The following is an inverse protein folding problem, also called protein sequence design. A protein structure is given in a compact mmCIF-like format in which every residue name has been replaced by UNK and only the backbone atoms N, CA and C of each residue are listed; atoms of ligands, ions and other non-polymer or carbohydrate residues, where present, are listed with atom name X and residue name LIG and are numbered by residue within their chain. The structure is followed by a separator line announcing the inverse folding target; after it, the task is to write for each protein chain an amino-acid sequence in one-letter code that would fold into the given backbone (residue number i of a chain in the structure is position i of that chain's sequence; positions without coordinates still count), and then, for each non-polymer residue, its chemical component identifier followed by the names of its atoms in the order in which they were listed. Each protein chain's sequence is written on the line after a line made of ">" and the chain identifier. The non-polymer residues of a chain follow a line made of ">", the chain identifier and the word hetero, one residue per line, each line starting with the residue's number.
data_IF_706698184726
#
_entry.id   IF_706698184726
#
_cell.length_a   1.000
_cell.length_b   1.000
_cell.length_c   1.000
_cell.angle_alpha   90.00
_cell.angle_beta   90.00
_cell.angle_gamma   90.00
#
_symmetry.space_group_name_H-M   'P 1'
#
loop_
_entity.id
_entity.type
_entity.pdbx_description
1 polymer ?
#
# COMPACT_ATOMS: atom_id res chain seq x y z
N UNK A 1 -6.62 -17.90 -1.98
CA UNK A 1 -5.58 -17.89 -0.58
C UNK A 1 -6.32 -16.52 -0.50
N UNK A 2 -6.12 -15.18 -0.78
CA UNK A 2 -6.40 -13.97 -0.07
C UNK A 2 -7.67 -13.93 0.05
N UNK A 3 -8.90 -14.32 -1.04
CA UNK A 3 -10.01 -14.98 -0.73
C UNK A 3 -10.47 -15.39 0.69
N UNK A 4 -10.00 -16.47 0.58
CA UNK A 4 -9.98 -17.36 1.70
C UNK A 4 -9.36 -17.04 3.19
N UNK A 5 -8.80 -16.46 3.28
CA UNK A 5 -8.32 -15.68 4.15
C UNK A 5 -9.15 -14.62 4.55
N UNK A 6 -9.37 -13.78 3.59
CA UNK A 6 -10.73 -12.92 4.06
C UNK A 6 -11.66 -13.48 4.44
N UNK A 7 -12.43 -14.63 3.85
CA UNK A 7 -13.63 -15.07 4.46
C UNK A 7 -13.40 -15.78 5.93
N UNK A 8 -12.23 -16.16 6.13
CA UNK A 8 -11.92 -17.15 7.57
C UNK A 8 -11.76 -15.78 8.61
N UNK A 9 -11.13 -14.35 8.06
CA UNK A 9 -10.90 -13.18 9.20
C UNK A 9 -12.66 -12.55 9.35
N UNK A 10 -12.97 -12.47 8.36
CA UNK A 10 -14.14 -11.67 7.95
C UNK A 10 -15.56 -12.78 9.30
N UNK A 11 -15.69 -14.41 9.10
CA UNK A 11 -16.70 -14.53 9.65
C UNK A 11 -16.78 -14.67 11.30
N UNK A 12 -15.67 -14.65 11.95
CA UNK A 12 -15.89 -14.71 13.51
C UNK A 12 -16.44 -13.58 14.09
N UNK A 13 -15.69 -12.15 13.66
CA UNK A 13 -16.11 -11.12 14.24
C UNK A 13 -17.42 -10.90 14.14
N UNK A 14 -18.45 -11.46 12.72
CA UNK A 14 -19.47 -10.86 12.49
C UNK A 14 -21.08 -11.68 13.57
N UNK A 15 -20.44 -12.82 14.16
CA UNK A 15 -21.17 -13.10 15.44
C UNK A 15 -21.59 -12.32 16.41
N UNK A 16 -22.67 -12.19 16.98
CA UNK A 16 -23.43 -11.83 17.78
C UNK A 16 -22.91 -11.86 19.58
N UNK A 17 -22.00 -11.03 20.25
CA UNK A 17 -21.00 -11.42 21.18
C UNK A 17 -22.61 -11.22 22.03
N UNK A 18 -22.99 -12.19 22.96
CA UNK A 18 -23.23 -11.57 23.93
C UNK A 18 -22.38 -11.18 25.22
N UNK A 19 -23.06 -9.97 26.14
CA UNK A 19 -21.99 -9.31 26.76
C UNK A 19 -22.48 -9.55 27.92
N UNK A 20 -21.70 -10.43 29.04
CA UNK A 20 -22.14 -10.36 30.52
C UNK A 20 -22.28 -9.02 30.77
N UNK A 21 -23.18 -8.58 31.16
CA UNK A 21 -23.43 -7.72 32.39
C UNK A 21 -23.19 -7.91 33.49
N UNK A 22 -21.95 -6.85 34.13
CA UNK A 22 -22.04 -6.87 35.37
C UNK A 22 -23.14 -6.14 36.16
N UNK A 23 -23.39 -6.65 37.30
CA UNK A 23 -24.36 -6.29 37.90
C UNK A 23 -24.14 -5.06 38.41
N UNK A 24 -25.10 -3.89 37.34
CA UNK A 24 -24.92 -2.80 38.32
C UNK A 24 -25.91 -2.59 39.19
N UNK A 25 -26.35 -1.19 39.73
CA UNK A 25 -26.99 -0.82 40.72
C UNK A 25 -28.72 -1.45 40.28
N UNK A 26 -29.34 -1.49 39.61
CA UNK A 26 -30.66 -1.52 38.71
C UNK A 26 -31.32 -3.45 39.01
N UNK A 27 -32.30 -3.79 39.31
CA UNK A 27 -32.40 -5.10 38.96
C UNK A 27 -33.35 -5.19 37.91
N UNK A 28 -32.63 -4.79 36.67
CA UNK A 28 -33.63 -5.40 35.78
C UNK A 28 -32.64 -6.75 34.66
N UNK A 29 -33.41 -7.55 34.58
CA UNK A 29 -33.00 -8.51 33.47
C UNK A 29 -33.06 -8.21 31.87
N UNK A 30 -31.58 -7.13 32.06
CA UNK A 30 -30.64 -6.74 31.17
C UNK A 30 -30.15 -7.49 30.35
N UNK A 31 -30.36 -7.76 28.90
CA UNK A 31 -29.11 -8.51 27.96
C UNK A 31 -28.66 -7.65 27.34
N UNK A 32 -27.04 -7.24 27.98
CA UNK A 32 -26.66 -6.87 26.74
C UNK A 32 -25.68 -7.81 25.74
N UNK A 33 -25.50 -7.35 24.48
CA UNK A 33 -25.20 -8.04 23.33
C UNK A 33 -24.72 -6.97 22.63
N UNK A 34 -23.23 -7.12 21.33
CA UNK A 34 -22.82 -6.57 21.02
C UNK A 34 -23.47 -7.36 19.26
N UNK A 35 -23.98 -6.41 18.35
CA UNK A 35 -24.51 -6.91 16.84
C UNK A 35 -23.88 -5.93 15.81
N UNK A 36 -23.51 -6.81 14.91
CA UNK A 36 -22.44 -5.84 13.86
C UNK A 36 -23.25 -5.41 12.71
N UNK A 37 -23.84 -4.53 12.04
CA UNK A 37 -24.30 -4.14 11.21
C UNK A 37 -23.90 -3.75 10.08
N UNK A 38 -24.21 -3.47 8.95
CA UNK A 38 -23.72 -2.84 7.45
C UNK A 38 -23.90 -1.18 7.68
N UNK A 39 -22.70 -0.70 6.90
CA UNK A 39 -22.96 0.11 6.73
C UNK A 39 -23.36 0.89 5.69
N UNK A 40 -24.26 -0.04 4.99
CA UNK A 40 -24.84 0.20 3.61
C UNK A 40 -23.90 0.12 2.38
N UNK A 41 -23.71 1.34 1.52
CA UNK A 41 -22.83 1.33 0.43
C UNK A 41 -21.50 1.60 0.97
N UNK A 42 -20.82 1.07 0.74
CA UNK A 42 -19.18 1.48 0.79
C UNK A 42 -18.54 1.73 -0.38
N UNK A 43 -17.81 2.96 -0.16
CA UNK A 43 -16.71 3.34 -1.33
C UNK A 43 -15.56 2.59 -1.07
N UNK A 44 -14.69 1.85 -2.00
CA UNK A 44 -13.47 1.42 -2.37
C UNK A 44 -12.65 1.96 -3.03
N UNK A 45 -11.96 2.78 -2.58
CA UNK A 45 -10.78 3.59 -3.54
C UNK A 45 -9.44 2.63 -3.37
N UNK A 46 -9.37 2.28 -4.39
CA UNK A 46 -7.92 1.21 -4.45
C UNK A 46 -6.62 1.86 -5.48
N UNK A 47 -5.17 1.50 -5.20
CA UNK A 47 -4.15 2.09 -5.87
C UNK A 47 -3.79 1.03 -7.05
N UNK A 48 -2.72 1.53 -7.42
CA UNK A 48 -2.14 0.53 -8.73
C UNK A 48 -1.70 -0.30 -8.35
N UNK A 49 -0.50 -0.04 -7.16
CA UNK A 49 0.47 -0.92 -6.94
C UNK A 49 0.35 -2.41 -6.14
N UNK A 50 -0.40 -3.02 -5.90
CA UNK A 50 -1.32 -4.10 -5.82
C UNK A 50 -2.73 -4.16 -5.97
N UNK A 51 -2.81 -3.95 -7.54
CA UNK A 51 -4.66 -3.84 -7.54
C UNK A 51 -5.09 -5.44 -7.44
N UNK A 52 -4.94 -6.46 -7.29
CA UNK A 52 -5.16 -7.38 -7.23
C UNK A 52 -5.63 -7.42 -5.82
N UNK A 53 -4.67 -7.46 -5.16
CA UNK A 53 -4.80 -7.59 -3.36
C UNK A 53 -5.52 -7.15 -2.58
N UNK A 54 -5.49 -5.52 -2.73
CA UNK A 54 -5.84 -4.51 -2.01
C UNK A 54 -7.36 -4.41 -2.67
N UNK A 55 -7.57 -4.73 -3.98
CA UNK A 55 -8.79 -4.59 -4.44
C UNK A 55 -9.83 -5.80 -3.84
N UNK A 56 -9.46 -6.94 -3.97
CA UNK A 56 -10.06 -8.16 -3.82
C UNK A 56 -10.20 -8.46 -1.95
N UNK A 57 -9.34 -8.14 -1.51
CA UNK A 57 -8.76 -8.69 0.20
C UNK A 57 -9.98 -7.17 0.53
N UNK A 58 -10.03 -5.86 0.32
CA UNK A 58 -11.17 -4.87 1.07
C UNK A 58 -12.40 -5.18 0.26
N UNK A 59 -12.43 -5.26 -0.96
CA UNK A 59 -14.08 -5.44 -1.46
C UNK A 59 -14.47 -6.66 -0.89
N UNK A 60 -13.83 -8.18 -0.73
CA UNK A 60 -14.44 -9.10 0.06
C UNK A 60 -15.15 -9.18 1.11
N UNK A 61 -14.10 -8.58 2.16
CA UNK A 61 -14.33 -8.27 3.43
C UNK A 61 -15.46 -7.69 3.49
N UNK A 62 -16.05 -6.28 2.98
CA UNK A 62 -17.33 -5.42 2.73
C UNK A 62 -18.07 -6.10 2.24
N UNK A 63 -18.00 -7.22 1.00
CA UNK A 63 -19.16 -7.94 0.76
C UNK A 63 -19.53 -8.78 1.67
N UNK A 64 -18.68 -9.63 2.63
CA UNK A 64 -18.58 -10.70 4.05
C UNK A 64 -19.32 -9.67 5.38
N UNK A 65 -19.86 -8.77 5.70
CA UNK A 65 -19.53 -7.91 6.35
C UNK A 65 -21.20 -6.98 5.73
N UNK A 66 -21.92 -7.99 4.98
CA UNK A 66 -23.22 -7.25 4.18
C UNK A 66 -23.38 -6.03 3.23
N UNK A 67 -22.66 -5.60 3.05
CA UNK A 67 -22.35 -4.61 2.53
C UNK A 67 -22.36 -4.21 1.19
N UNK A 68 -22.78 -3.51 0.06
CA UNK A 68 -22.86 -3.14 -1.46
C UNK A 68 -21.48 -2.52 -1.32
N UNK A 69 -20.73 -2.65 -2.48
CA UNK A 69 -19.21 -2.10 -2.85
C UNK A 69 -19.11 -1.32 -3.72
N UNK A 70 -19.07 -0.43 -3.97
CA UNK A 70 -18.35 1.06 -4.75
C UNK A 70 -17.23 1.09 -5.48
N UNK A 71 -16.24 0.11 -6.18
CA UNK A 71 -15.12 0.00 -6.10
C UNK A 71 -14.53 0.89 -7.45
N UNK A 72 -13.71 2.19 -6.72
CA UNK A 72 -12.56 2.74 -8.22
C UNK A 72 -11.16 2.02 -7.74
N UNK A 73 -11.21 1.14 -8.89
CA UNK A 73 -9.77 0.83 -9.45
C UNK A 73 -8.62 2.27 -9.23
N UNK A 74 -7.72 1.66 -9.31
CA UNK A 74 -6.54 3.24 -10.05
C UNK A 74 -6.46 3.12 -11.53
N UNK A 75 -6.78 4.77 -12.07
CA UNK A 75 -6.46 4.30 -14.01
C UNK A 75 -5.61 3.80 -14.62
N UNK A 76 -4.14 3.39 -13.58
CA UNK A 76 -3.35 3.03 -14.30
C UNK A 76 -3.65 1.07 -14.60
N UNK A 77 -4.47 0.25 -13.36
CA UNK A 77 -4.38 -1.10 -13.56
C UNK A 77 -6.07 -1.32 -13.08
N UNK A 78 -6.73 -0.66 -13.93
CA UNK A 78 -8.37 -0.75 -14.08
C UNK A 78 -8.88 -2.26 -14.22
N UNK A 79 -7.93 -2.88 -15.20
CA UNK A 79 -8.47 -4.38 -15.83
C UNK A 79 -8.51 -5.13 -14.54
N UNK A 80 -7.11 -5.45 -13.46
CA UNK A 80 -7.18 -6.12 -12.63
C UNK A 80 -8.98 -6.09 -11.60
N UNK A 81 -9.31 -5.00 -11.55
CA UNK A 81 -10.55 -4.70 -10.84
C UNK A 81 -11.62 -5.03 -11.78
N UNK A 82 -12.17 -4.91 -12.85
CA UNK A 82 -12.96 -5.56 -14.08
C UNK A 82 -13.08 -7.36 -13.61
N UNK A 83 -11.77 -7.58 -14.10
CA UNK A 83 -11.83 -9.37 -13.54
C UNK A 83 -11.84 -10.18 -12.49
N UNK A 84 -11.68 -9.27 -11.30
CA UNK A 84 -12.39 -9.62 -10.20
C UNK A 84 -13.71 -9.81 -9.79
N UNK A 85 -13.77 -8.50 -10.82
CA UNK A 85 -16.12 -8.50 -10.64
C UNK A 85 -16.52 -9.36 -11.58
N UNK A 86 -16.01 -9.89 -12.75
CA UNK A 86 -16.36 -10.57 -13.31
C UNK A 86 -16.46 -12.26 -12.75
N UNK A 87 -15.18 -12.20 -11.84
CA UNK A 87 -14.95 -14.07 -11.28
C UNK A 87 -15.84 -14.28 -10.02
N UNK A 88 -16.53 -12.33 -9.48
CA UNK A 88 -17.02 -12.67 -8.43
C UNK A 88 -18.85 -12.74 -8.59
N UNK A 89 -18.86 -12.38 -10.17
CA UNK A 89 -20.65 -12.41 -10.74
C UNK A 89 -20.57 -14.40 -11.15
N UNK A 90 -19.57 -14.36 -11.69
CA UNK A 90 -19.33 -16.06 -11.96
C UNK A 90 -19.74 -16.89 -10.72
N UNK A 91 -19.36 -16.33 -9.93
CA UNK A 91 -19.26 -16.99 -8.27
C UNK A 91 -20.82 -17.12 -7.83
N UNK A 92 -21.73 -16.41 -8.47
CA UNK A 92 -23.17 -16.13 -7.85
C UNK A 92 -23.14 -14.82 -7.17
N UNK A 93 -22.35 -13.75 -7.12
CA UNK A 93 -22.75 -12.49 -6.28
C UNK A 93 -23.36 -11.80 -7.35
N UNK A 94 -24.60 -11.53 -6.34
CA UNK A 94 -25.43 -10.13 -7.12
C UNK A 94 -24.85 -9.21 -8.04
N UNK A 95 -24.85 -8.70 -9.23
CA UNK A 95 -24.13 -7.64 -9.63
C UNK A 95 -24.52 -6.13 -9.16
N UNK A 96 -25.69 -6.43 -8.59
CA UNK A 96 -26.26 -5.21 -7.81
C UNK A 96 -25.50 -4.51 -6.34
N UNK A 97 -24.50 -5.70 -6.31
CA UNK A 97 -23.58 -5.82 -4.76
C UNK A 97 -22.16 -5.54 -5.27
N UNK A 98 -22.17 -5.35 -6.16
CA UNK A 98 -20.24 -4.98 -6.63
C UNK A 98 -20.54 -4.40 -7.49
N UNK A 99 -19.79 -3.38 -7.75
CA UNK A 99 -20.09 -2.28 -9.27
C UNK A 99 -18.01 -1.62 -9.07
N UNK A 100 -17.67 -1.76 -10.35
CA UNK A 100 -16.65 -1.08 -10.43
C UNK A 100 -16.57 0.02 -11.23
N UNK A 101 -16.00 0.97 -10.84
CA UNK A 101 -16.33 2.51 -11.78
C UNK A 101 -14.83 3.15 -11.77
N UNK A 102 -14.55 2.64 -13.36
CA UNK A 102 -13.25 3.31 -13.84
C UNK A 102 -13.49 5.11 -14.52
N UNK A 103 -12.13 5.60 -13.91
CA UNK A 103 -12.38 6.77 -14.40
C UNK A 103 -11.18 7.54 -13.40
N UNK A 104 -11.28 8.94 -13.78
CA UNK A 104 -9.92 9.77 -13.13
C UNK A 104 -10.34 9.74 -11.42
N UNK A 105 -9.02 10.30 -10.62
CA UNK A 105 -9.18 9.93 -9.16
C UNK A 105 -10.23 11.35 -8.73
N UNK A 106 -10.15 12.40 -9.29
CA UNK A 106 -10.57 13.62 -9.15
C UNK A 106 -12.28 13.91 -9.38
N UNK A 107 -12.53 13.27 -10.16
CA UNK A 107 -14.09 13.01 -10.71
C UNK A 107 -14.59 11.78 -9.82
N UNK A 108 -14.50 11.07 -9.65
CA UNK A 108 -14.99 9.38 -9.70
C UNK A 108 -14.31 9.20 -8.16
N UNK A 109 -13.25 9.67 -7.75
CA UNK A 109 -13.30 9.29 -5.94
C UNK A 109 -13.88 10.07 -5.58
N UNK A 110 -14.47 11.27 -6.32
CA UNK A 110 -14.59 12.38 -5.38
C UNK A 110 -16.74 12.33 -4.62
N UNK A 111 -17.27 11.44 -6.29
CA UNK A 111 -18.61 11.08 -6.39
C UNK A 111 -18.75 10.15 -5.57
N UNK A 112 -17.85 9.19 -5.79
CA UNK A 112 -18.29 7.99 -4.79
C UNK A 112 -18.00 8.37 -3.02
N UNK A 113 -17.16 9.42 -2.84
CA UNK A 113 -16.92 9.93 -1.65
C UNK A 113 -18.35 10.77 -1.22
N UNK A 114 -18.92 11.40 -2.19
CA UNK A 114 -20.46 12.18 -2.11
C UNK A 114 -21.54 11.17 -1.92
N UNK A 115 -21.24 10.22 -2.52
CA UNK A 115 -22.51 8.94 -2.56
C UNK A 115 -22.42 7.99 -0.78
N UNK A 116 -21.42 7.86 -1.36
CA UNK A 116 -21.32 6.27 -0.17
C UNK A 116 -21.78 6.57 1.45
N UNK A 117 -21.93 5.45 2.01
CA UNK A 117 -22.32 5.36 3.87
C UNK A 117 -20.93 5.42 4.36
N UNK A 118 -19.94 4.77 3.89
CA UNK A 118 -18.42 4.75 4.50
C UNK A 118 -17.57 4.69 3.12
N UNK A 119 -16.25 4.71 3.55
CA UNK A 119 -15.27 5.29 2.51
C UNK A 119 -13.47 4.20 3.32
N UNK A 120 -13.55 3.69 2.21
CA UNK A 120 -12.02 2.87 2.52
C UNK A 120 -11.06 3.48 1.28
N UNK A 121 -10.49 4.15 1.60
CA UNK A 121 -9.46 4.65 0.89
C UNK A 121 -7.87 4.27 0.95
N UNK A 122 -7.13 4.15 0.29
CA UNK A 122 -6.05 3.44 0.00
C UNK A 122 -4.63 4.81 -0.96
N UNK A 123 -3.55 5.22 -0.65
CA UNK A 123 -3.46 5.77 -1.55
C UNK A 123 -2.49 7.05 -1.25
N UNK A 124 -2.06 8.18 -2.08
CA UNK A 124 -0.83 9.30 -1.19
C UNK A 124 -2.02 10.01 0.12
N UNK A 125 -1.21 10.42 0.76
CA UNK A 125 -1.88 11.64 1.92
C UNK A 125 -2.18 12.51 1.28
N UNK A 126 -1.57 12.90 0.44
CA UNK A 126 -2.55 14.05 0.05
C UNK A 126 -4.04 13.96 -0.65
N UNK A 127 -4.39 13.06 -0.89
CA UNK A 127 -5.58 12.57 -1.66
C UNK A 127 -6.66 12.06 -0.69
N UNK A 128 -6.01 11.12 0.57
CA UNK A 128 -6.67 10.76 2.15
C UNK A 128 -7.13 12.11 2.19
N UNK A 129 -6.47 13.16 2.63
CA UNK A 129 -6.75 14.61 2.87
C UNK A 129 -8.05 14.85 2.58
N UNK A 130 -7.82 14.92 1.17
CA UNK A 130 -8.91 15.77 0.29
C UNK A 130 -9.90 14.50 0.60
N UNK A 131 -10.04 13.54 -0.09
CA UNK A 131 -11.12 12.93 0.86
C UNK A 131 -11.71 12.54 1.99
N UNK A 132 -10.89 12.57 3.01
CA UNK A 132 -11.47 12.76 4.52
C UNK A 132 -12.01 13.99 5.10
N UNK A 133 -12.31 15.24 4.26
CA UNK A 133 -12.41 16.52 4.47
C UNK A 133 -13.74 16.32 3.59
N UNK A 134 -13.95 15.77 2.89
CA UNK A 134 -15.36 15.40 2.06
C UNK A 134 -16.47 14.22 2.91
N UNK A 135 -15.36 13.36 3.15
CA UNK A 135 -16.17 12.20 4.26
C UNK A 135 -16.25 12.84 5.69
N UNK A 136 -15.78 13.68 6.43
CA UNK A 136 -15.73 14.76 7.46
C UNK A 136 -17.26 15.57 7.47
N UNK A 137 -17.36 16.55 6.43
CA UNK A 137 -18.53 17.00 5.98
C UNK A 137 -19.73 16.36 6.03
N UNK A 138 -19.82 15.10 5.36
CA UNK A 138 -20.95 14.16 5.25
C UNK A 138 -21.04 13.57 6.53
N UNK A 139 -20.43 13.77 7.50
CA UNK A 139 -20.54 12.70 8.69
C UNK A 139 -20.54 11.07 8.74
N UNK A 140 -19.82 10.98 7.34
CA UNK A 140 -19.51 9.40 7.34
C UNK A 140 -18.04 9.25 7.61
N UNK A 141 -18.44 7.46 7.46
CA UNK A 141 -17.20 7.21 8.48
C UNK A 141 -16.15 7.17 7.74
N UNK A 142 -14.49 6.73 7.73
CA UNK A 142 -13.58 7.01 6.68
C UNK A 142 -12.19 6.19 7.21
N UNK A 143 -12.08 5.20 6.47
CA UNK A 143 -10.68 4.46 6.75
C UNK A 143 -9.55 4.85 5.42
N UNK A 144 -8.47 5.13 6.11
CA UNK A 144 -7.28 5.42 5.45
C UNK A 144 -6.09 4.82 5.70
N UNK A 145 -5.92 4.38 4.28
CA UNK A 145 -4.42 3.27 4.30
C UNK A 145 -3.44 4.18 3.56
N UNK A 146 -2.75 4.86 3.92
CA UNK A 146 -1.62 5.49 3.16
C UNK A 146 -0.22 5.36 3.24
N UNK A 147 0.86 6.07 2.90
CA UNK A 147 2.06 6.32 2.79
C UNK A 147 2.62 6.54 3.35
N UNK A 148 4.20 5.84 3.79
CA UNK A 148 4.70 6.36 4.63
C UNK A 148 6.75 6.51 4.55
N UNK A 149 7.12 6.32 5.38
CA UNK A 149 8.63 6.00 5.55
C UNK A 149 9.62 5.39 6.21
N UNK A 150 9.13 3.98 6.18
CA UNK A 150 8.92 3.16 6.98
C UNK A 150 10.56 2.84 7.31
N UNK A 151 10.86 2.57 8.70
CA UNK A 151 12.80 2.32 9.44
C UNK A 151 12.57 1.02 9.39
N UNK A 152 14.17 0.72 8.97
CA UNK A 152 14.92 -0.93 9.15
C UNK A 152 15.71 -0.30 10.29
N UNK A 153 15.93 -0.94 11.28
CA UNK A 153 17.09 -1.16 12.39
C UNK A 153 17.70 -2.47 12.30
N UNK A 154 18.93 -2.08 11.94
CA UNK A 154 20.24 -3.13 12.34
C UNK A 154 21.10 -3.07 13.62
N UNK A 155 20.73 -3.87 14.75
CA UNK A 155 21.32 -3.27 15.64
C UNK A 155 22.67 -4.12 15.36
N UNK A 156 23.62 -3.97 16.55
CA UNK A 156 24.78 -4.01 16.45
C UNK A 156 25.37 -5.75 16.50
N UNK A 157 24.53 -6.92 17.00
CA UNK A 157 24.34 -8.16 17.10
C UNK A 157 23.82 -9.30 15.90
N UNK A 158 22.57 -7.96 15.33
CA UNK A 158 22.43 -8.38 13.68
C UNK A 158 23.06 -9.56 13.60
N UNK A 159 22.38 -10.33 12.67
CA UNK A 159 23.16 -11.28 11.56
C UNK A 159 23.33 -10.65 10.19
N UNK A 160 24.20 -9.95 9.91
CA UNK A 160 24.70 -9.11 8.43
C UNK A 160 23.69 -9.77 7.31
N UNK A 161 24.24 -11.43 6.73
CA UNK A 161 23.70 -11.58 5.97
C UNK A 161 21.88 -11.78 5.69
N UNK A 162 21.45 -12.20 6.89
CA UNK A 162 19.50 -12.05 6.68
C UNK A 162 19.62 -10.50 7.27
N UNK A 163 20.46 -9.09 7.57
CA UNK A 163 20.01 -8.01 7.44
C UNK A 163 20.08 -7.71 6.16
N UNK A 164 20.91 -8.02 5.26
CA UNK A 164 21.15 -7.89 3.88
C UNK A 164 19.94 -8.22 3.06
N UNK A 165 19.53 -9.39 3.45
CA UNK A 165 18.78 -9.91 2.18
C UNK A 165 17.14 -9.52 2.77
N UNK A 166 17.10 -8.74 3.66
CA UNK A 166 15.70 -8.65 4.52
C UNK A 166 15.84 -7.19 3.59
N UNK A 167 16.96 -6.35 3.75
CA UNK A 167 16.88 -5.18 3.35
C UNK A 167 16.58 -5.15 2.01
N UNK A 168 17.36 -5.72 0.88
CA UNK A 168 17.03 -6.43 -0.65
C UNK A 168 15.37 -6.35 -0.53
N UNK A 169 14.84 -7.17 -0.13
CA UNK A 169 13.49 -7.83 -0.09
C UNK A 169 12.81 -6.45 0.34
N UNK A 170 12.77 -5.81 1.51
CA UNK A 170 12.09 -4.99 2.19
C UNK A 170 12.20 -3.64 1.57
N UNK A 171 13.13 -2.81 0.53
CA UNK A 171 13.46 -2.10 -0.15
C UNK A 171 12.85 -1.81 -1.68
N UNK A 172 13.74 -3.35 -2.23
CA UNK A 172 13.08 -3.55 -3.48
C UNK A 172 12.00 -4.07 -4.37
N UNK A 173 11.51 -4.65 -3.32
CA UNK A 173 9.84 -5.54 -3.70
C UNK A 173 9.17 -4.48 -4.71
N UNK A 174 8.79 -5.16 -6.02
CA UNK A 174 8.06 -4.34 -6.84
C UNK A 174 8.58 -2.99 -7.11
N UNK A 175 9.87 -3.07 -6.77
CA UNK A 175 10.92 -1.21 -7.42
C UNK A 175 10.28 -0.20 -6.42
N UNK A 176 10.38 -1.10 -4.97
CA UNK A 176 10.19 -0.02 -3.40
C UNK A 176 8.85 0.46 -3.75
N UNK A 177 7.78 0.10 -5.09
CA UNK A 177 6.40 0.60 -4.68
C UNK A 177 5.52 0.20 -3.79
N UNK A 178 5.49 0.11 -2.70
CA UNK A 178 4.87 -0.44 -1.77
C UNK A 178 4.65 0.56 -0.51
N UNK A 179 3.89 0.64 0.13
CA UNK A 179 3.77 0.97 1.24
C UNK A 179 4.07 0.84 2.97
N UNK A 180 4.88 -0.12 2.58
CA UNK A 180 5.48 -0.79 3.50
C UNK A 180 6.95 -0.85 2.99
N UNK A 181 7.38 -0.35 2.14
CA UNK A 181 8.68 -0.33 1.65
C UNK A 181 9.63 0.42 2.07
N UNK A 182 10.75 -0.16 2.68
CA UNK A 182 12.09 -0.23 3.63
C UNK A 182 12.82 1.53 2.71
N UNK A 183 12.57 2.28 3.47
CA UNK A 183 13.00 4.19 2.65
C UNK A 183 13.88 4.41 3.95
N UNK A 184 14.05 3.92 4.70
CA UNK A 184 15.44 4.35 5.73
C UNK A 184 15.76 3.18 6.23
N UNK A 185 17.45 2.84 6.81
CA UNK A 185 18.38 1.79 7.35
C UNK A 185 18.78 2.64 8.05
N UNK A 186 18.71 2.10 9.45
CA UNK A 186 19.50 2.68 10.62
C UNK A 186 20.79 1.45 10.92
N UNK A 187 21.74 1.69 10.93
CA UNK A 187 22.61 0.52 10.89
C UNK A 187 23.71 1.11 12.32
N UNK A 188 24.03 -0.18 13.46
CA UNK A 188 24.65 0.34 14.45
C UNK A 188 26.43 0.61 14.00
N UNK A 189 26.89 1.57 14.41
CA UNK A 189 28.12 1.85 14.06
C UNK A 189 29.11 1.12 14.03
N UNK A 190 29.34 0.54 14.83
CA UNK A 190 30.09 -1.27 14.82
C UNK A 190 29.96 -2.36 13.83
N UNK A 191 28.88 -1.96 12.66
CA UNK A 191 28.63 -2.75 11.68
C UNK A 191 28.39 -2.43 10.43
N UNK A 192 28.17 -0.56 10.60
CA UNK A 192 28.07 -0.15 9.69
C UNK A 192 28.41 -0.65 8.15
N UNK A 193 29.90 -0.63 7.92
CA UNK A 193 30.91 -0.74 7.12
C UNK A 193 30.71 -1.65 6.38
N UNK A 194 30.25 -2.97 7.23
CA UNK A 194 30.47 -4.58 6.43
C UNK A 194 29.08 -4.48 5.87
N UNK A 195 28.42 -3.99 6.40
CA UNK A 195 26.63 -3.92 6.61
C UNK A 195 26.52 -2.90 4.85
N UNK A 196 26.92 -1.89 4.74
CA UNK A 196 27.04 -1.29 3.36
C UNK A 196 28.00 -1.73 2.49
N UNK A 197 28.77 -2.68 2.49
CA UNK A 197 29.68 -3.23 1.60
C UNK A 197 28.63 -4.37 1.40
N UNK A 198 28.27 -5.16 1.60
CA UNK A 198 27.58 -6.36 1.44
C UNK A 198 25.97 -6.14 0.91
N UNK A 199 25.45 -4.83 0.88
CA UNK A 199 24.11 -4.44 0.78
C UNK A 199 24.39 -3.94 -0.59
N UNK A 200 25.29 -3.29 -0.68
CA UNK A 200 25.84 -2.35 -2.39
C UNK A 200 26.33 -3.72 -3.28
N UNK A 201 27.02 -4.70 -2.75
CA UNK A 201 27.29 -5.59 -3.53
C UNK A 201 26.13 -6.46 -3.55
N UNK A 202 24.77 -6.83 -2.95
CA UNK A 202 24.30 -7.65 -3.25
C UNK A 202 23.05 -6.49 -4.38
N UNK A 203 22.86 -5.18 -4.11
CA UNK A 203 22.27 -4.82 -5.22
C UNK A 203 23.17 -4.34 -6.90
N UNK A 204 24.44 -4.56 -6.69
CA UNK A 204 24.80 -4.70 -7.70
C UNK A 204 24.95 -6.18 -8.59
N UNK A 205 24.01 -6.89 -7.99
CA UNK A 205 23.87 -8.69 -8.32
C UNK A 205 22.45 -8.57 -8.48
N UNK A 206 21.88 -7.70 -8.86
CA UNK A 206 20.54 -7.85 -8.95
C UNK A 206 19.93 -7.82 -10.60
N UNK A 207 19.18 -8.64 -11.00
CA UNK A 207 18.69 -8.65 -12.38
C UNK A 207 17.69 -7.80 -12.35
N UNK A 208 17.89 -6.77 -13.40
CA UNK A 208 16.66 -5.98 -13.43
C UNK A 208 16.31 -6.09 -15.16
N UNK A 209 15.16 -6.06 -15.07
CA UNK A 209 14.38 -6.37 -16.47
C UNK A 209 12.97 -6.31 -16.93
N UNK A 210 12.51 -6.23 -17.91
CA UNK A 210 11.36 -5.99 -18.11
C UNK A 210 10.77 -7.83 -18.06
N UNK A 211 9.38 -7.73 -18.03
CA UNK A 211 8.57 -9.34 -18.22
C UNK A 211 8.58 -9.85 -16.83
N UNK A 212 7.55 -10.97 -17.09
CA UNK A 212 7.18 -11.58 -16.43
C UNK A 212 7.87 -12.76 -15.13
N UNK A 213 8.96 -13.29 -15.97
CA UNK A 213 10.02 -14.33 -16.14
C UNK A 213 10.48 -13.96 -14.42
N UNK A 214 10.74 -15.72 -14.26
CA UNK A 214 11.11 -15.64 -12.47
C UNK A 214 13.25 -15.31 -11.96
N UNK A 215 13.12 -14.93 -13.19
CA UNK A 215 14.73 -14.80 -13.23
C UNK A 215 15.41 -13.50 -13.09
N UNK A 216 13.95 -12.33 -13.33
CA UNK A 216 14.10 -11.25 -13.04
C UNK A 216 13.99 -10.86 -11.17
N UNK A 217 14.76 -9.65 -10.63
CA UNK A 217 14.88 -9.51 -9.06
C UNK A 217 14.09 -8.36 -8.94
N UNK A 218 13.94 -7.69 -10.23
CA UNK A 218 13.42 -5.98 -9.87
C UNK A 218 12.75 -5.66 -11.63
N UNK A 219 11.79 -5.10 -11.72
CA UNK A 219 11.12 -4.71 -12.73
C UNK A 219 11.24 -3.26 -12.74
N UNK A 220 10.06 -2.41 -13.45
CA UNK A 220 10.19 -1.12 -13.91
C UNK A 220 9.00 -0.38 -12.88
N UNK A 221 9.39 0.97 -12.80
CA UNK A 221 8.34 1.64 -12.19
C UNK A 221 6.79 1.66 -12.88
N UNK A 222 6.24 2.28 -12.50
CA UNK A 222 4.55 1.89 -13.11
C UNK A 222 4.41 2.65 -13.96
N UNK A 223 5.07 4.03 -14.33
CA UNK A 223 5.52 4.63 -15.71
C UNK A 223 6.50 5.57 -15.52
N UNK A 224 7.01 6.33 -17.00
CA UNK A 224 8.19 6.93 -17.02
C UNK A 224 7.84 8.37 -16.43
N UNK A 225 6.79 9.32 -15.97
CA UNK A 225 6.36 10.02 -15.35
C UNK A 225 6.96 9.70 -13.94
N UNK A 226 6.31 8.59 -13.74
CA UNK A 226 6.99 8.23 -11.48
C UNK A 226 8.41 7.92 -11.63
N UNK A 227 8.80 7.20 -12.89
CA UNK A 227 10.33 7.34 -12.68
C UNK A 227 11.27 8.54 -12.40
N UNK A 228 10.69 9.81 -13.56
CA UNK A 228 11.44 11.02 -13.82
C UNK A 228 11.10 11.88 -11.86
N UNK A 229 9.78 11.47 -11.37
CA UNK A 229 9.58 11.90 -10.48
C UNK A 229 10.96 11.44 -9.07
N UNK A 230 11.12 10.10 -9.26
CA UNK A 230 12.23 9.19 -8.25
C UNK A 230 13.71 10.43 -8.66
N UNK A 231 13.40 9.99 -10.09
CA UNK A 231 15.10 10.82 -10.42
C UNK A 231 15.17 12.18 -9.75
N UNK A 232 14.46 12.81 -10.10
CA UNK A 232 13.75 14.53 -9.62
C UNK A 232 14.77 14.44 -8.10
N UNK A 233 13.75 13.51 -7.16
CA UNK A 233 13.82 13.25 -5.89
C UNK A 233 15.38 12.61 -5.36
N UNK A 234 16.11 11.94 -6.15
CA UNK A 234 17.34 11.31 -6.13
C UNK A 234 18.64 13.11 -6.24
N UNK A 235 18.11 13.15 -7.42
CA UNK A 235 18.63 14.46 -7.88
C UNK A 235 18.59 15.66 -6.62
N UNK A 236 17.63 15.90 -5.97
CA UNK A 236 17.39 16.98 -5.05
C UNK A 236 18.11 16.19 -3.90
N UNK A 237 18.46 15.83 -3.72
CA UNK A 237 19.42 14.79 -2.50
C UNK A 237 20.91 14.63 -2.45
N UNK A 238 21.45 14.22 -3.99
CA UNK A 238 22.68 14.60 -4.30
C UNK A 238 23.10 16.00 -4.56
N UNK A 239 21.91 17.53 -5.08
CA UNK A 239 22.74 18.42 -4.92
C UNK A 239 22.48 19.09 -3.45
N UNK A 240 21.89 18.43 -2.60
CA UNK A 240 22.12 18.63 -1.14
C UNK A 240 23.25 18.11 -0.83
N UNK A 241 23.95 17.39 -1.04
CA UNK A 241 25.21 16.58 -0.41
C UNK A 241 25.04 15.01 0.03
N UNK A 242 24.19 14.80 -0.13
CA UNK A 242 24.14 12.90 -0.28
C UNK A 242 25.04 12.21 -1.05
N UNK A 243 25.56 11.28 -0.82
CA UNK A 243 26.82 10.32 -1.58
C UNK A 243 25.63 9.18 -2.19
N UNK A 244 26.20 9.05 -3.59
CA UNK A 244 24.94 8.09 -4.35
C UNK A 244 26.62 6.79 -3.90
N UNK A 245 25.89 5.60 -3.49
CA UNK A 245 26.83 3.93 -3.09
C UNK A 245 26.63 3.25 -4.38
N UNK A 246 24.81 3.27 -4.89
CA UNK A 246 24.59 2.07 -5.79
C UNK A 246 23.69 3.13 -6.34
N UNK A 247 23.34 2.72 -7.78
CA UNK A 247 22.06 3.41 -8.67
C UNK A 247 22.27 5.00 -8.93
N UNK A 248 21.72 5.61 -8.51
CA UNK A 248 21.17 7.03 -8.96
C UNK A 248 21.33 7.36 -10.28
N UNK A 249 20.54 6.19 -11.45
CA UNK A 249 20.71 6.46 -12.77
C UNK A 249 19.47 5.85 -13.61
N UNK A 250 18.59 6.53 -14.42
CA UNK A 250 17.94 5.67 -15.11
C UNK A 250 18.56 4.74 -16.11
N UNK A 251 17.88 3.79 -16.58
CA UNK A 251 18.19 2.22 -17.29
C UNK A 251 16.98 2.33 -18.62
N UNK A 252 17.46 3.41 -19.41
CA UNK A 252 16.92 3.90 -20.73
C UNK A 252 16.85 2.51 -22.17
N UNK A 253 17.91 1.48 -21.84
CA UNK A 253 17.82 0.36 -22.52
C UNK A 253 17.12 -0.52 -22.06
N UNK A 254 16.61 -0.49 -20.91
CA UNK A 254 15.92 -1.60 -20.78
C UNK A 254 14.28 -1.04 -20.87
N UNK A 255 14.33 0.16 -20.80
CA UNK A 255 13.03 1.06 -21.01
C UNK A 255 12.54 1.90 -20.24
N UNK A 256 11.43 3.46 -20.46
CA UNK A 256 11.01 4.44 -20.42
C UNK A 256 11.11 4.64 -18.75
N UNK A 257 10.83 3.22 -18.09
CA UNK A 257 10.59 3.28 -16.78
C UNK A 257 11.14 3.05 -15.37
N UNK A 258 12.23 2.03 -16.37
CA UNK A 258 13.25 1.74 -15.76
C UNK A 258 14.65 2.81 -14.69
N UNK A 259 14.18 2.08 -13.40
CA UNK A 259 15.44 3.08 -12.76
C UNK A 259 16.49 2.24 -11.83
N UNK A 260 17.77 2.42 -11.71
CA UNK A 260 18.68 1.71 -11.21
C UNK A 260 18.02 1.68 -9.46
N UNK A 261 18.12 0.22 -8.59
CA UNK A 261 18.03 0.17 -7.58
C UNK A 261 19.09 1.56 -7.00
N UNK A 262 19.04 2.08 -5.97
CA UNK A 262 19.67 3.35 -5.63
C UNK A 262 19.50 3.17 -3.83
N UNK A 263 21.24 3.73 -3.26
CA UNK A 263 21.13 3.78 -2.39
C UNK A 263 21.94 4.74 -2.15
N UNK A 264 21.52 5.95 -1.08
CA UNK A 264 22.29 7.31 -0.40
C UNK A 264 22.64 6.75 0.83
N UNK A 265 23.91 7.52 1.05
CA UNK A 265 23.95 8.16 2.04
C UNK A 265 23.92 9.83 2.61
N UNK A 266 24.64 10.08 3.63
CA UNK A 266 24.44 11.96 4.08
C UNK A 266 23.51 12.44 3.76
N UNK A 267 21.75 11.77 3.42
CA UNK A 267 21.18 12.82 2.76
C UNK A 267 20.49 13.55 3.95
N UNK A 268 20.66 14.98 3.04
CA UNK A 268 20.48 16.15 4.16
C UNK A 268 18.80 16.21 4.82
N UNK A 269 18.78 16.67 6.40
CA UNK A 269 17.70 16.74 6.73
C UNK A 269 16.29 17.44 6.00
N UNK A 270 16.73 18.45 4.66
CA UNK A 270 16.01 19.59 4.27
C UNK A 270 15.92 19.33 2.60
N UNK A 271 15.99 17.70 2.29
CA UNK A 271 15.85 17.07 1.14
C UNK A 271 14.17 16.76 0.81
N UNK A 272 14.29 16.33 -0.74
CA UNK A 272 12.38 16.26 -0.51
C UNK A 272 12.80 14.19 -0.25
N UNK A 273 13.68 13.21 -0.11
CA UNK A 273 13.90 12.15 -0.07
C UNK A 273 13.66 12.07 2.15
N UNK A 274 14.24 12.95 2.43
CA UNK A 274 14.08 12.81 3.62
C UNK A 274 13.04 13.11 4.46
N UNK A 275 12.17 14.55 3.48
CA UNK A 275 10.55 14.65 4.52
C UNK A 275 9.70 13.89 4.11
N UNK A 276 9.99 13.14 2.40
CA UNK A 276 8.30 12.34 1.83
C UNK A 276 8.83 10.72 1.83
N UNK A 277 7.80 10.15 1.38
CA UNK A 277 8.03 9.18 0.79
C UNK A 277 7.94 9.08 -0.88
N UNK A 278 9.34 7.79 -0.98
CA UNK A 278 9.91 8.24 -2.42
C UNK A 278 8.99 7.43 -3.00
N UNK A 279 8.59 6.16 -2.70
CA UNK A 279 7.82 5.36 -3.78
C UNK A 279 7.66 4.75 -4.87
N UNK A 280 9.41 4.32 -5.17
CA UNK A 280 9.41 4.07 -5.89
C UNK A 280 11.79 3.54 -5.82
#
# INVERSE_FOLDING_TARGET
>A
DVAITACDVAYAPLRMRRMRSKRGAVPVHTYTGERHVPHGEVGVIAPWNYPLKLTAFVGIQVLLAGNGVLLKPDSLTPLTALKIAELLYESGIPRDLFHVVSGSGGVVGRAITEGCDYLMFTGSTMTGRRLGSIAGERLIGYSAELGGKNPMIVAHDADIERAVQCAISGCFANSGQLCVSIERIYVHEAIAQEFLERFVAAIEAMRIGPGPEWDVDMGSLISAEHRARVEDMVNDAVTRGATVLAGGRALPDLGEAFYAPTVLTNVATRSQLYRGGVYG
#
